data_IF_555199995474
#
_entry.id   IF_555199995474
#
_cell.length_a   1.000
_cell.length_b   1.000
_cell.length_c   1.000
_cell.angle_alpha   90.00
_cell.angle_beta   90.00
_cell.angle_gamma   90.00
#
_symmetry.space_group_name_H-M   'P 1'
#
loop_
_entity.id
_entity.type
_entity.pdbx_description
1 polymer ?
#
# COMPACT_ATOMS: atom_id res chain seq x y z
N UNK A 1 -3.91 -5.02 -15.07
CA UNK A 1 -5.04 -5.17 -14.70
C UNK A 1 -5.11 -6.95 -15.33
N UNK A 2 -5.62 -8.04 -14.59
CA UNK A 2 -5.35 -9.50 -15.76
C UNK A 2 -5.50 -9.48 -17.05
N UNK A 3 -6.62 -8.76 -17.27
CA UNK A 3 -7.31 -8.49 -18.88
C UNK A 3 -6.07 -7.88 -19.64
N UNK A 4 -5.42 -7.08 -19.14
CA UNK A 4 -4.25 -6.32 -20.10
C UNK A 4 -3.59 -7.34 -20.10
N UNK A 5 -2.85 -8.12 -19.51
CA UNK A 5 -1.75 -9.35 -19.40
C UNK A 5 -2.74 -10.46 -20.29
N UNK A 6 -3.54 -10.45 -20.43
CA UNK A 6 -4.10 -11.33 -21.25
C UNK A 6 -5.68 -11.45 -21.21
N UNK A 7 -5.75 -11.26 -22.54
CA UNK A 7 -7.70 -10.93 -22.96
C UNK A 7 -8.40 -12.02 -22.76
N UNK A 8 -8.24 -13.21 -23.23
CA UNK A 8 -8.94 -14.57 -23.04
C UNK A 8 -9.63 -14.34 -21.67
N UNK A 9 -9.49 -13.57 -20.67
CA UNK A 9 -9.54 -13.91 -19.22
C UNK A 9 -11.01 -13.37 -19.07
N UNK A 10 -11.78 -14.06 -18.75
CA UNK A 10 -13.47 -13.65 -18.34
C UNK A 10 -13.53 -13.06 -17.17
N UNK A 11 -13.82 -12.47 -16.61
CA UNK A 11 -13.95 -11.71 -15.07
C UNK A 11 -15.28 -11.14 -14.79
N UNK A 12 -16.03 -11.71 -13.35
CA UNK A 12 -16.84 -11.58 -12.76
C UNK A 12 -16.61 -11.42 -11.46
N UNK A 13 -17.43 -10.05 -10.88
CA UNK A 13 -17.63 -9.60 -9.25
C UNK A 13 -18.80 -10.05 -9.13
N UNK A 14 -18.58 -10.51 -7.67
CA UNK A 14 -19.88 -10.91 -7.00
C UNK A 14 -19.77 -9.60 -5.82
N UNK A 15 -20.74 -8.70 -6.08
CA UNK A 15 -20.51 -8.09 -4.59
C UNK A 15 -22.55 -7.66 -4.26
N UNK A 16 -22.36 -7.16 -2.56
CA UNK A 16 -23.60 -6.71 -2.33
C UNK A 16 -23.80 -5.34 -3.00
N UNK A 17 -22.99 -4.63 -2.86
CA UNK A 17 -22.37 -3.25 -3.06
C UNK A 17 -21.20 -2.82 -3.82
N UNK A 18 -21.33 -1.99 -4.72
CA UNK A 18 -19.81 -1.38 -4.86
C UNK A 18 -19.24 -0.13 -4.73
N UNK A 19 -18.73 0.03 -3.89
CA UNK A 19 -18.24 0.85 -2.70
C UNK A 19 -17.08 1.80 -3.74
N UNK A 20 -17.85 2.60 -5.18
CA UNK A 20 -16.29 3.10 -5.67
C UNK A 20 -16.26 4.84 -5.24
N UNK A 21 -16.16 5.15 -3.64
CA UNK A 21 -16.08 6.17 -3.31
C UNK A 21 -14.75 7.10 -3.50
N UNK A 22 -14.86 8.06 -4.15
CA UNK A 22 -13.49 9.04 -4.19
C UNK A 22 -13.29 9.48 -5.56
N UNK A 23 -11.93 9.98 -5.82
CA UNK A 23 -11.63 10.47 -7.35
C UNK A 23 -11.22 9.74 -8.16
N UNK A 24 -12.50 9.41 -9.32
CA UNK A 24 -12.07 8.65 -10.38
C UNK A 24 -12.77 7.33 -10.49
N UNK A 25 -12.89 6.53 -8.61
CA UNK A 25 -13.21 5.20 -8.05
C UNK A 25 -14.85 4.94 -9.62
N UNK A 26 -15.60 5.43 -9.49
CA UNK A 26 -17.08 5.62 -10.73
C UNK A 26 -16.42 5.10 -11.95
N UNK A 27 -15.31 6.34 -12.50
CA UNK A 27 -14.68 6.67 -13.48
C UNK A 27 -14.07 5.16 -14.02
N UNK A 28 -13.65 4.26 -12.69
CA UNK A 28 -12.66 3.07 -13.52
C UNK A 28 -13.56 1.93 -13.48
N UNK A 29 -14.43 2.18 -12.30
CA UNK A 29 -16.00 0.43 -12.61
C UNK A 29 -16.32 0.85 -13.57
N UNK A 30 -16.90 2.27 -14.14
CA UNK A 30 -17.62 2.28 -15.44
C UNK A 30 -16.85 2.09 -17.17
N UNK A 31 -15.06 2.03 -16.64
CA UNK A 31 -13.97 1.59 -17.42
C UNK A 31 -14.48 0.06 -17.64
N UNK A 32 -13.93 -0.57 -16.49
CA UNK A 32 -13.81 -1.80 -16.40
C UNK A 32 -15.24 -2.68 -17.05
N UNK A 33 -16.81 -1.94 -16.65
CA UNK A 33 -17.43 -2.70 -17.06
C UNK A 33 -17.62 -2.33 -18.53
N UNK A 34 -16.89 -1.10 -19.64
CA UNK A 34 -18.03 -1.15 -20.57
C UNK A 34 -16.49 -1.40 -21.88
N UNK A 35 -15.54 -0.97 -21.63
CA UNK A 35 -13.91 -1.27 -22.31
C UNK A 35 -13.52 -2.99 -22.02
N UNK A 36 -13.84 -3.18 -20.67
CA UNK A 36 -13.00 -4.38 -20.50
C UNK A 36 -14.38 -5.47 -20.00
N UNK A 37 -15.52 -5.18 -20.32
CA UNK A 37 -16.75 -6.33 -19.91
C UNK A 37 -16.41 -7.23 -18.72
N UNK A 38 -15.79 -6.65 -17.79
CA UNK A 38 -16.05 -7.28 -16.68
C UNK A 38 -17.88 -7.47 -15.91
N UNK A 39 -18.03 -8.74 -15.97
CA UNK A 39 -19.81 -8.71 -15.42
C UNK A 39 -19.38 -8.24 -13.82
N UNK A 40 -20.43 -7.47 -13.40
CA UNK A 40 -20.72 -7.34 -11.78
C UNK A 40 -21.91 -7.74 -11.55
N UNK A 41 -21.76 -9.22 -10.48
CA UNK A 41 -23.44 -9.47 -10.26
C UNK A 41 -23.66 -9.18 -8.77
N UNK A 42 -24.67 -8.36 -8.11
CA UNK A 42 -25.49 -7.95 -7.53
C UNK A 42 -25.62 -9.25 -6.77
N UNK A 43 -25.21 -9.78 -5.56
CA UNK A 43 -25.57 -10.98 -4.82
C UNK A 43 -24.57 -11.00 -3.45
N UNK A 44 -24.73 -11.90 -2.68
CA UNK A 44 -23.92 -12.64 -1.29
C UNK A 44 -23.38 -14.22 -1.89
N UNK A 45 -22.81 -14.51 -2.56
CA UNK A 45 -22.26 -15.97 -3.03
C UNK A 45 -22.38 -16.86 -1.43
N UNK A 46 -23.20 -17.87 -1.51
CA UNK A 46 -23.10 -18.73 -0.51
C UNK A 46 -22.34 -19.76 -0.24
N UNK A 47 -22.01 -20.43 -0.97
CA UNK A 47 -21.28 -21.85 -1.34
C UNK A 47 -20.40 -21.48 -2.19
N UNK A 48 -19.19 -21.90 -2.05
CA UNK A 48 -18.32 -22.38 -3.25
C UNK A 48 -17.69 -24.26 -3.62
N UNK A 49 -18.33 -24.51 -4.53
CA UNK A 49 -18.07 -26.40 -4.56
C UNK A 49 -16.84 -26.26 -5.24
N UNK A 50 -15.90 -27.38 -5.39
CA UNK A 50 -15.21 -27.65 -5.93
C UNK A 50 -15.17 -28.77 -7.09
N UNK A 51 -14.83 -29.41 -8.33
CA UNK A 51 -15.58 -30.34 -9.07
C UNK A 51 -14.30 -31.02 -8.93
N UNK A 52 -14.72 -32.37 -8.82
CA UNK A 52 -13.60 -33.35 -8.73
C UNK A 52 -12.37 -33.37 -9.56
N UNK A 53 -13.53 -33.75 -10.60
CA UNK A 53 -12.49 -33.88 -11.71
C UNK A 53 -11.59 -32.82 -12.64
N UNK A 54 -12.07 -31.54 -12.69
CA UNK A 54 -11.35 -30.68 -13.60
C UNK A 54 -10.74 -29.83 -12.23
N UNK A 55 -11.00 -30.00 -10.78
CA UNK A 55 -11.11 -28.99 -9.99
C UNK A 55 -11.55 -27.29 -10.35
N UNK A 56 -11.90 -27.44 -11.34
CA UNK A 56 -12.87 -26.05 -11.30
C UNK A 56 -14.33 -25.70 -9.94
N UNK A 57 -14.41 -24.35 -9.88
CA UNK A 57 -15.05 -24.37 -9.08
C UNK A 57 -16.73 -23.46 -9.36
N UNK A 58 -17.38 -23.92 -8.62
CA UNK A 58 -19.10 -24.11 -8.69
C UNK A 58 -19.34 -22.82 -7.66
N UNK A 59 -19.89 -21.55 -8.40
CA UNK A 59 -20.40 -20.71 -7.04
C UNK A 59 -21.98 -20.66 -7.64
N UNK A 60 -23.01 -20.67 -6.45
CA UNK A 60 -23.89 -20.95 -6.57
C UNK A 60 -24.41 -19.35 -6.22
N UNK A 61 -24.92 -18.57 -6.34
CA UNK A 61 -25.84 -17.05 -6.15
C UNK A 61 -27.12 -17.13 -6.67
N UNK A 62 -28.04 -16.05 -5.95
CA UNK A 62 -29.18 -15.34 -6.35
C UNK A 62 -29.10 -14.63 -7.18
N UNK A 63 -29.86 -14.15 -8.13
CA UNK A 63 -29.79 -12.67 -8.87
C UNK A 63 -30.82 -12.00 -8.39
N UNK A 64 -31.02 -10.94 -8.80
CA UNK A 64 -31.64 -10.03 -8.53
C UNK A 64 -33.62 -10.14 -8.80
N UNK A 65 -33.49 -11.05 -9.85
CA UNK A 65 -34.76 -11.26 -10.19
C UNK A 65 -35.46 -13.13 -9.35
N UNK A 66 -34.70 -13.16 -8.31
CA UNK A 66 -34.82 -14.43 -7.30
C UNK A 66 -34.60 -15.58 -8.11
N UNK A 67 -33.52 -15.64 -9.38
CA UNK A 67 -33.14 -16.76 -9.83
C UNK A 67 -31.79 -17.51 -9.03
N UNK A 68 -31.34 -18.68 -8.69
CA UNK A 68 -30.72 -19.43 -8.55
C UNK A 68 -30.08 -19.70 -9.84
N UNK A 69 -28.81 -19.30 -9.95
CA UNK A 69 -27.82 -19.89 -11.12
C UNK A 69 -26.41 -20.29 -10.00
N UNK A 70 -25.75 -21.39 -11.13
CA UNK A 70 -24.79 -22.15 -10.69
C UNK A 70 -23.94 -21.89 -11.68
N UNK A 71 -22.30 -20.97 -11.51
CA UNK A 71 -21.72 -20.88 -12.59
C UNK A 71 -20.07 -21.50 -12.56
N UNK A 72 -19.60 -22.09 -13.46
CA UNK A 72 -18.47 -22.47 -13.13
C UNK A 72 -16.98 -21.86 -13.55
N UNK A 73 -16.22 -21.48 -12.88
CA UNK A 73 -14.87 -20.61 -12.53
C UNK A 73 -13.60 -21.44 -12.84
N UNK A 74 -12.49 -21.21 -13.72
CA UNK A 74 -11.42 -21.70 -13.40
C UNK A 74 -10.60 -21.31 -12.10
N UNK A 75 -11.00 -20.06 -11.53
CA UNK A 75 -10.24 -19.57 -10.26
C UNK A 75 -11.56 -18.52 -9.51
N UNK A 76 -11.49 -18.78 -8.49
CA UNK A 76 -12.54 -17.81 -7.18
C UNK A 76 -10.92 -17.05 -6.40
N UNK A 77 -10.99 -15.53 -6.49
CA UNK A 77 -10.22 -14.70 -5.51
C UNK A 77 -11.29 -14.38 -4.86
N UNK A 78 -10.68 -14.66 -3.40
CA UNK A 78 -11.44 -13.71 -2.28
C UNK A 78 -11.26 -12.55 -2.09
N UNK A 79 -12.10 -11.34 -2.37
CA UNK A 79 -11.51 -10.22 -1.55
C UNK A 79 -11.68 -10.13 -0.37
N UNK A 80 -10.99 -10.80 0.38
CA UNK A 80 -10.79 -10.58 2.06
C UNK A 80 -10.36 -8.80 2.62
N UNK A 81 -10.83 -8.54 3.53
CA UNK A 81 -11.39 -7.79 3.99
C UNK A 81 -9.76 -7.33 4.93
N UNK A 82 -9.87 -6.13 5.98
CA UNK A 82 -8.44 -5.58 6.48
C UNK A 82 -8.70 -6.03 7.85
N UNK A 83 -8.34 -6.70 8.62
CA UNK A 83 -8.13 -7.14 10.05
C UNK A 83 -6.96 -6.02 10.34
N UNK A 84 -7.15 -6.03 12.00
CA UNK A 84 -5.93 -5.59 12.78
C UNK A 84 -5.19 -6.58 13.04
N UNK A 85 -3.38 -6.08 12.85
CA UNK A 85 -2.61 -7.03 12.71
C UNK A 85 -2.72 -7.98 14.31
N UNK A 86 -2.04 -9.28 14.45
CA UNK A 86 -2.27 -10.35 15.63
C UNK A 86 -1.20 -9.30 16.82
N UNK A 87 -0.79 -8.66 16.31
CA UNK A 87 0.64 -7.97 17.22
C UNK A 87 0.00 -6.50 18.20
N UNK A 88 -1.30 -6.03 17.57
CA UNK A 88 -1.78 -4.91 17.72
C UNK A 88 -2.04 -4.34 19.20
N UNK A 89 -2.93 -5.57 19.97
CA UNK A 89 -2.65 -5.25 21.24
C UNK A 89 -1.78 -5.46 21.93
N UNK A 90 -0.26 -6.23 21.95
CA UNK A 90 0.49 -6.12 22.38
C UNK A 90 1.31 -4.91 21.82
N UNK A 91 1.22 -4.38 20.60
CA UNK A 91 1.77 -3.05 20.83
C UNK A 91 0.80 -1.58 21.43
N UNK A 92 -0.08 -1.71 21.31
CA UNK A 92 -1.09 -1.01 22.10
C UNK A 92 -0.55 -0.82 23.50
N UNK A 93 -0.64 -1.75 24.63
CA UNK A 93 0.45 -2.19 26.15
C UNK A 93 1.30 -1.63 26.02
N UNK A 94 2.21 -1.67 24.89
CA UNK A 94 3.74 -1.12 25.03
C UNK A 94 3.52 0.15 25.31
N UNK A 95 2.74 1.00 24.21
CA UNK A 95 2.27 2.36 23.94
C UNK A 95 2.31 3.19 25.38
N UNK A 96 0.96 2.01 25.61
CA UNK A 96 -0.32 2.47 26.87
C UNK A 96 -0.91 3.45 25.58
N UNK A 97 -1.62 3.00 24.47
CA UNK A 97 -3.04 3.25 24.00
C UNK A 97 -4.25 2.46 23.80
N UNK A 98 -5.10 2.88 23.30
CA UNK A 98 -6.65 2.40 23.47
C UNK A 98 -6.70 1.87 22.27
N UNK A 99 -7.11 0.85 21.83
CA UNK A 99 -7.81 0.34 20.77
C UNK A 99 -9.43 0.28 20.92
N UNK A 100 -9.82 0.58 19.63
CA UNK A 100 -10.99 0.35 19.46
C UNK A 100 -11.76 -0.72 19.17
N UNK A 101 -13.25 -1.11 19.26
CA UNK A 101 -14.06 -2.71 19.45
C UNK A 101 -13.68 -2.92 18.01
N UNK A 102 -12.71 -2.88 16.81
CA UNK A 102 -12.11 -3.57 16.15
C UNK A 102 -10.76 -4.03 16.29
N UNK A 103 -10.33 -3.30 17.42
CA UNK A 103 -9.00 -3.48 17.29
C UNK A 103 -7.52 -2.57 16.49
N UNK A 104 -8.46 -1.68 15.94
CA UNK A 104 -7.78 -0.39 15.84
C UNK A 104 -7.24 0.19 16.64
N UNK A 105 -6.04 0.89 15.93
CA UNK A 105 -5.52 2.38 16.85
C UNK A 105 -7.50 3.19 17.34
N UNK A 106 -7.33 3.81 18.38
CA UNK A 106 -8.58 4.60 19.14
C UNK A 106 -8.01 5.85 18.69
N UNK A 107 -8.98 6.70 17.55
CA UNK A 107 -8.71 8.10 17.44
C UNK A 107 -10.13 8.72 17.41
N UNK A 108 -10.03 10.08 18.06
CA UNK A 108 -11.27 11.17 17.48
C UNK A 108 -11.33 11.45 15.89
N UNK A 109 -12.96 12.17 15.92
CA UNK A 109 -13.33 12.34 14.68
C UNK A 109 -12.80 13.64 14.34
N UNK A 110 -12.28 14.83 15.15
CA UNK A 110 -11.82 15.62 14.60
C UNK A 110 -10.37 16.08 14.99
N UNK A 111 -9.42 14.21 15.81
CA UNK A 111 -8.31 14.48 15.97
C UNK A 111 -8.02 12.99 15.37
N UNK A 112 -8.20 12.97 14.09
CA UNK A 112 -8.05 11.30 13.68
C UNK A 112 -6.89 10.61 13.27
N UNK A 113 -5.44 11.32 13.53
CA UNK A 113 -4.40 10.82 13.67
C UNK A 113 -3.87 10.84 15.58
N UNK A 114 -4.65 11.47 16.52
CA UNK A 114 -3.84 11.19 17.43
C UNK A 114 -4.63 9.89 18.26
N UNK A 115 -3.69 9.39 18.76
CA UNK A 115 -4.30 8.50 19.77
C UNK A 115 -4.76 8.75 20.95
N UNK A 116 -5.08 8.08 22.09
CA UNK A 116 -5.98 8.13 23.22
C UNK A 116 -4.60 8.94 24.01
N UNK A 117 -3.36 8.31 23.87
CA UNK A 117 -2.20 9.28 24.50
C UNK A 117 -1.61 10.08 23.80
N UNK A 118 -1.69 11.14 24.94
CA UNK A 118 -0.75 12.81 23.93
C UNK A 118 0.49 12.42 23.72
N UNK A 119 1.25 13.26 22.50
CA UNK A 119 2.44 12.77 21.68
C UNK A 119 2.36 11.35 21.12
N UNK A 120 1.14 10.51 20.64
CA UNK A 120 1.55 9.39 20.20
C UNK A 120 0.53 9.98 18.86
N UNK A 121 1.04 9.63 18.25
CA UNK A 121 0.39 9.62 16.48
C UNK A 121 -0.45 8.37 15.94
N UNK A 122 -1.24 8.32 15.50
CA UNK A 122 -1.37 7.12 14.74
C UNK A 122 -2.03 7.36 13.09
N UNK A 123 -1.42 6.48 12.33
CA UNK A 123 -1.80 6.87 10.79
C UNK A 123 -1.85 5.70 9.66
N UNK A 124 -2.46 5.17 8.64
CA UNK A 124 -2.62 4.63 7.41
C UNK A 124 -4.08 3.49 8.21
N UNK A 125 -3.50 2.29 7.60
CA UNK A 125 -4.77 1.05 8.19
C UNK A 125 -4.93 0.70 9.42
N UNK A 126 -3.78 1.02 10.41
CA UNK A 126 -3.63 0.41 11.46
C UNK A 126 -4.46 1.80 12.20
N UNK A 127 -5.59 2.89 11.52
CA UNK A 127 -6.30 3.36 12.27
C UNK A 127 -7.51 2.97 11.82
N UNK A 128 -7.63 2.46 10.85
CA UNK A 128 -8.93 1.62 9.91
C UNK A 128 -8.96 1.53 8.71
N UNK A 129 -9.28 0.22 8.04
CA UNK A 129 -9.61 0.13 6.75
C UNK A 129 -9.47 1.24 6.16
N UNK A 130 -8.58 1.72 4.83
CA UNK A 130 -8.39 2.85 4.18
C UNK A 130 -7.50 2.40 2.73
N UNK A 131 -7.46 3.08 1.97
CA UNK A 131 -6.62 3.39 0.93
C UNK A 131 -5.30 4.39 0.60
N UNK A 132 -4.48 3.85 -0.33
CA UNK A 132 -2.91 4.56 -0.74
C UNK A 132 -3.29 5.98 -0.13
N UNK A 133 -3.89 6.27 -1.15
CA UNK A 133 -3.97 8.28 -0.77
C UNK A 133 -4.52 9.07 0.51
N UNK A 134 -5.46 8.14 1.24
CA UNK A 134 -5.89 8.43 2.76
C UNK A 134 -4.60 8.16 3.23
N UNK A 135 -4.28 7.08 3.56
CA UNK A 135 -2.73 6.48 4.08
C UNK A 135 -2.19 7.48 4.36
N UNK A 136 -1.18 8.46 2.82
CA UNK A 136 -0.36 9.36 2.85
C UNK A 136 -1.01 10.80 3.50
N UNK A 137 -1.75 10.99 3.11
CA UNK A 137 -2.64 11.99 3.79
C UNK A 137 -2.68 11.95 5.06
N UNK A 138 -2.99 10.96 5.98
CA UNK A 138 -2.65 10.63 7.63
C UNK A 138 -1.28 10.65 7.69
N UNK A 139 -0.55 9.86 6.83
CA UNK A 139 0.94 10.12 7.33
C UNK A 139 1.54 11.77 7.25
N UNK A 140 1.36 12.33 6.71
CA UNK A 140 1.23 13.71 6.73
C UNK A 140 0.64 14.52 7.78
N UNK A 141 -0.01 14.41 7.70
CA UNK A 141 -1.08 15.03 9.16
C UNK A 141 -0.11 14.30 10.42
N UNK A 142 -0.06 12.72 10.38
CA UNK A 142 0.56 12.74 11.86
C UNK A 142 1.92 13.44 11.82
N UNK A 143 2.87 13.26 10.73
CA UNK A 143 3.86 14.37 10.75
C UNK A 143 3.93 15.61 11.30
N UNK A 144 2.76 16.49 10.42
CA UNK A 144 2.75 17.70 10.78
C UNK A 144 2.08 17.92 12.51
N UNK A 145 1.53 17.07 12.62
CA UNK A 145 0.89 17.20 14.26
C UNK A 145 2.35 16.72 15.43
N UNK A 146 2.98 15.73 15.11
CA UNK A 146 4.29 15.70 15.47
C UNK A 146 5.07 17.01 15.86
N UNK A 147 5.29 17.39 14.76
CA UNK A 147 6.43 18.86 14.18
C UNK A 147 5.96 19.64 14.99
N UNK A 148 4.51 19.77 15.28
CA UNK A 148 3.49 21.23 15.74
C UNK A 148 4.01 20.66 17.63
N UNK A 149 4.00 19.52 17.90
CA UNK A 149 3.91 19.41 19.28
C UNK A 149 5.79 19.55 19.62
N UNK A 150 6.37 19.13 18.86
CA UNK A 150 7.99 20.04 18.88
C UNK A 150 8.48 20.89 18.31
N UNK A 151 7.82 22.14 18.29
CA UNK A 151 8.11 23.41 17.58
C UNK A 151 8.88 24.26 18.48
N UNK A 152 8.75 24.15 19.93
CA UNK A 152 9.43 24.87 20.79
C UNK A 152 10.76 23.91 21.22
N UNK A 153 11.34 22.91 20.80
CA UNK A 153 12.24 22.28 20.67
C UNK A 153 13.18 22.48 19.14
N UNK A 154 12.24 22.94 18.28
CA UNK A 154 13.25 23.00 17.13
C UNK A 154 14.60 23.46 17.21
N UNK A 155 15.55 23.19 15.85
CA UNK A 155 17.31 23.14 16.51
C UNK A 155 17.65 22.84 17.31
N UNK A 156 17.31 22.69 18.36
CA UNK A 156 18.06 22.61 19.96
C UNK A 156 19.27 21.27 19.82
N UNK A 157 18.78 20.11 19.08
CA UNK A 157 19.44 19.51 18.75
C UNK A 157 20.53 19.78 17.85
N UNK A 158 20.45 20.73 16.80
CA UNK A 158 21.57 20.23 15.39
C UNK A 158 22.69 20.96 15.61
N UNK A 159 24.06 20.05 15.70
CA UNK A 159 25.43 19.97 15.48
C UNK A 159 25.54 20.65 14.33
N UNK A 160 26.85 21.58 14.32
CA UNK A 160 27.22 21.74 13.20
C UNK A 160 28.13 20.69 12.80
N UNK A 161 28.54 20.06 11.60
CA UNK A 161 29.03 19.18 11.11
C UNK A 161 30.95 19.56 11.15
N UNK A 162 31.39 19.26 11.65
CA UNK A 162 33.09 18.70 11.99
C UNK A 162 33.22 18.58 10.80
N UNK A 163 33.85 18.55 9.93
CA UNK A 163 34.47 18.09 9.05
C UNK A 163 36.03 18.51 9.22
N UNK A 164 37.03 17.42 9.06
CA UNK A 164 38.53 17.40 8.89
C UNK A 164 38.87 19.01 8.55
N UNK A 165 40.23 19.34 9.02
CA UNK A 165 40.80 20.51 8.55
C UNK A 165 41.01 20.17 7.25
N UNK A 166 40.53 21.06 5.97
CA UNK A 166 41.43 21.62 5.06
C UNK A 166 43.00 21.60 4.63
N UNK A 167 43.43 20.23 3.95
CA UNK A 167 45.02 20.12 3.45
C UNK A 167 45.04 20.43 2.36
N UNK A 168 46.17 21.51 2.38
CA UNK A 168 46.83 21.77 0.82
C UNK A 168 47.52 20.73 0.53
N UNK A 169 46.71 20.28 -1.00
CA UNK A 169 47.24 19.00 -1.53
C UNK A 169 47.78 19.52 -3.02
N UNK A 170 48.21 20.42 -3.28
CA UNK A 170 49.17 21.12 -3.98
C UNK A 170 50.02 20.73 -4.31
N UNK A 171 50.50 19.92 -5.51
CA UNK A 171 52.19 19.00 -5.69
C UNK A 171 51.41 17.51 -5.43
N UNK A 172 50.34 17.22 -4.99
CA UNK A 172 50.07 15.74 -4.34
C UNK A 172 49.24 15.08 -6.29
N UNK A 173 49.62 13.67 -6.47
CA UNK A 173 48.69 12.86 -7.50
C UNK A 173 47.54 12.87 -7.14
N UNK A 174 46.24 13.40 -8.11
CA UNK A 174 45.02 13.59 -8.01
C UNK A 174 44.42 11.76 -7.47
N UNK A 175 43.80 11.99 -6.51
CA UNK A 175 42.90 10.14 -6.04
C UNK A 175 41.65 10.87 -6.45
N UNK A 176 41.23 10.02 -7.40
CA UNK A 176 40.23 9.81 -8.13
C UNK A 176 39.03 8.55 -7.27
N UNK A 177 38.05 9.08 -7.01
CA UNK A 177 36.95 8.22 -6.48
C UNK A 177 35.63 7.76 -7.33
N UNK A 178 35.15 6.67 -7.87
CA UNK A 178 34.07 6.23 -8.56
C UNK A 178 32.80 6.13 -8.01
N UNK A 179 31.64 6.95 -7.89
CA UNK A 179 30.65 6.15 -7.02
C UNK A 179 29.66 5.71 -7.97
N UNK A 180 29.15 4.59 -8.43
CA UNK A 180 28.28 4.10 -9.27
C UNK A 180 27.15 3.84 -8.72
N UNK A 181 25.60 3.98 -9.52
CA UNK A 181 25.37 3.77 -8.71
C UNK A 181 23.97 3.08 -9.72
N UNK A 182 23.69 1.74 -8.98
CA UNK A 182 22.67 0.79 -9.77
C UNK A 182 21.44 0.85 -9.34
N UNK A 183 20.68 2.03 -9.85
CA UNK A 183 19.54 1.94 -9.44
C UNK A 183 18.52 1.24 -10.95
N UNK A 184 18.41 -0.29 -10.30
CA UNK A 184 16.85 -1.12 -10.69
C UNK A 184 17.39 -0.84 -13.09
N UNK A 185 15.63 -0.52 -13.23
CA UNK A 185 15.65 -0.14 -14.81
C UNK A 185 15.57 0.83 -14.85
N UNK A 186 16.20 1.88 -14.74
CA UNK A 186 16.33 3.46 -14.90
C UNK A 186 17.82 3.49 -15.41
N UNK A 187 18.60 3.08 -14.46
CA UNK A 187 20.70 2.74 -15.06
C UNK A 187 20.34 1.62 -15.68
N UNK A 188 20.57 0.48 -14.63
CA UNK A 188 21.10 -0.77 -14.78
C UNK A 188 20.23 -1.07 -16.25
N UNK A 189 19.08 -0.85 -16.76
CA UNK A 189 18.39 -1.32 -18.30
C UNK A 189 18.80 -0.63 -19.24
N UNK A 190 19.98 0.69 -19.37
CA UNK A 190 20.44 1.53 -20.46
C UNK A 190 22.16 0.83 -20.47
N UNK A 191 22.62 1.32 -18.97
CA UNK A 191 24.04 1.26 -19.30
C UNK A 191 24.32 0.05 -18.04
N UNK A 192 25.62 -0.84 -18.73
CA UNK A 192 26.16 -1.96 -18.09
C UNK A 192 26.95 -1.68 -16.95
N UNK A 193 26.47 -1.35 -15.85
CA UNK A 193 26.85 -0.60 -14.67
C UNK A 193 27.81 -1.33 -14.16
N UNK A 194 27.70 -2.99 -14.09
CA UNK A 194 28.99 -3.86 -13.71
C UNK A 194 30.07 -3.40 -14.65
N UNK A 195 30.09 -3.47 -16.03
CA UNK A 195 30.93 -3.19 -16.89
C UNK A 195 32.03 -1.57 -16.53
N UNK A 196 30.94 -0.79 -16.58
CA UNK A 196 31.49 0.16 -15.90
C UNK A 196 32.40 0.44 -14.71
N UNK A 197 32.11 -0.58 -13.33
CA UNK A 197 32.62 -0.76 -12.25
C UNK A 197 33.45 -1.11 -12.65
N UNK A 198 34.06 -2.27 -13.30
CA UNK A 198 35.26 -2.74 -13.84
C UNK A 198 36.15 -1.74 -14.46
N UNK A 199 35.65 -1.52 -15.15
CA UNK A 199 36.25 -0.28 -16.47
C UNK A 199 36.50 0.79 -15.09
N UNK A 200 35.96 1.18 -13.83
CA UNK A 200 36.62 2.30 -13.10
C UNK A 200 37.21 1.74 -12.14
N UNK A 201 37.43 0.59 -11.83
CA UNK A 201 38.58 -0.15 -10.77
C UNK A 201 39.98 0.04 -10.96
N UNK A 202 40.48 -0.05 -12.85
CA UNK A 202 41.79 -0.39 -13.49
C UNK A 202 41.79 1.73 -13.52
N UNK A 203 41.27 2.64 -12.72
CA UNK A 203 41.71 4.19 -12.45
C UNK A 203 42.40 4.38 -11.46
#
# INVERSE_FOLDING_TARGET
MAKEHNSSVEATIFSIDIRTFGKGFEAYYDKAKTEYGVRFIRCRPSVIEEVAETKNLIIKYETEDDKIIKEEFDLVVLSVGLEPPKEAEKLANILGIELNNYGFCQTDNFSPVESSKPGIFACGVFQGPKDIPETVTQASAAAASAAASLSSARNSLIKRKEYPLERDIRGEPPRIGVFICHCGINIGGVVDVPRVTDYASLL
#
